data_IF_556794868468
#
_entry.id   IF_556794868468
#
_cell.length_a   1.000
_cell.length_b   1.000
_cell.length_c   1.000
_cell.angle_alpha   90.00
_cell.angle_beta   90.00
_cell.angle_gamma   90.00
#
_symmetry.space_group_name_H-M   'P 1'
#
loop_
_entity.id
_entity.type
_entity.pdbx_description
1 polymer ?
#
# COMPACT_ATOMS: atom_id res chain seq x y z
N UNK A 1 9.71 13.89 11.84
CA UNK A 1 9.92 13.26 13.04
C UNK A 1 10.76 12.09 12.99
N UNK A 2 10.57 11.50 12.13
CA UNK A 2 11.52 10.12 12.29
C UNK A 2 12.85 10.47 12.05
N UNK A 3 13.45 11.59 11.37
CA UNK A 3 14.77 11.80 11.49
C UNK A 3 15.56 12.59 13.02
N UNK A 4 14.61 13.43 13.49
CA UNK A 4 14.87 14.10 14.68
C UNK A 4 14.79 13.18 15.99
N UNK A 5 14.30 11.73 15.93
CA UNK A 5 13.97 10.92 17.20
C UNK A 5 15.07 9.75 16.65
N UNK A 6 15.61 9.64 15.71
CA UNK A 6 16.41 8.42 15.04
C UNK A 6 17.63 8.65 16.31
N UNK A 7 18.40 9.73 16.21
CA UNK A 7 19.98 9.49 17.16
C UNK A 7 19.96 9.34 18.86
N UNK A 8 18.28 10.24 18.89
CA UNK A 8 18.28 9.91 20.81
C UNK A 8 17.98 8.23 20.98
N UNK A 9 17.38 7.79 19.97
CA UNK A 9 16.69 6.58 20.31
C UNK A 9 17.47 5.60 20.22
N UNK A 10 18.80 5.77 19.06
CA UNK A 10 20.06 4.63 18.61
C UNK A 10 20.87 4.99 19.97
N UNK A 11 21.32 6.17 20.32
CA UNK A 11 22.17 6.34 21.53
C UNK A 11 21.33 5.79 23.09
N UNK A 12 20.07 5.70 23.01
CA UNK A 12 19.26 5.29 23.99
C UNK A 12 19.73 2.89 24.13
N UNK A 13 19.62 2.57 22.86
CA UNK A 13 20.12 1.75 22.98
C UNK A 13 21.59 0.86 23.03
N UNK A 14 22.37 1.79 23.19
CA UNK A 14 23.96 1.99 23.60
C UNK A 14 24.70 1.19 22.34
N UNK A 15 24.26 1.66 21.39
CA UNK A 15 24.47 1.22 20.08
C UNK A 15 26.25 2.08 19.74
N UNK A 16 27.20 0.80 19.53
CA UNK A 16 28.64 1.52 19.30
C UNK A 16 28.51 2.54 17.82
N UNK A 17 29.42 2.87 18.09
CA UNK A 17 29.95 3.81 16.99
C UNK A 17 30.23 3.60 15.33
N UNK A 18 30.55 2.01 15.06
CA UNK A 18 30.22 1.95 13.75
C UNK A 18 28.75 1.21 13.37
N UNK A 19 28.11 0.68 14.40
CA UNK A 19 26.44 0.61 13.90
C UNK A 19 25.78 1.75 14.05
N UNK A 20 26.06 2.72 14.66
CA UNK A 20 25.39 3.85 14.36
C UNK A 20 25.28 4.18 13.33
N UNK A 21 26.42 4.44 12.34
CA UNK A 21 26.23 4.57 10.84
C UNK A 21 25.49 4.15 9.88
N UNK A 22 25.54 2.50 10.45
CA UNK A 22 24.61 2.26 9.86
C UNK A 22 23.11 1.86 10.09
N UNK A 23 22.98 2.31 11.42
CA UNK A 23 21.56 2.60 11.54
C UNK A 23 21.05 3.94 11.23
N UNK A 24 21.74 4.73 11.03
CA UNK A 24 21.27 6.15 10.52
C UNK A 24 21.18 5.41 8.84
N UNK A 25 22.12 5.37 8.70
CA UNK A 25 21.70 4.90 6.81
C UNK A 25 20.57 4.16 6.67
N UNK A 26 20.50 2.99 6.91
CA UNK A 26 19.62 2.17 6.94
C UNK A 26 18.07 3.32 7.12
N UNK A 27 17.91 4.32 8.54
CA UNK A 27 16.93 4.89 8.79
C UNK A 27 16.53 5.62 7.89
N UNK A 28 17.40 6.82 7.03
CA UNK A 28 17.32 7.77 5.94
C UNK A 28 16.83 6.79 4.67
N UNK A 29 17.50 5.57 4.18
CA UNK A 29 17.21 4.66 3.06
C UNK A 29 15.07 4.47 2.90
N UNK A 30 15.20 4.18 4.88
CA UNK A 30 13.53 3.75 4.88
C UNK A 30 12.46 4.73 5.12
N UNK A 31 12.86 5.63 5.09
CA UNK A 31 11.86 6.88 5.71
C UNK A 31 11.46 7.00 4.15
N UNK A 32 12.29 6.88 2.96
CA UNK A 32 11.85 6.98 1.67
C UNK A 32 10.36 5.83 1.34
N UNK A 33 10.33 4.96 2.13
CA UNK A 33 8.95 3.98 1.95
C UNK A 33 7.84 4.13 2.90
N UNK A 34 7.92 5.67 3.48
CA UNK A 34 6.88 6.04 4.56
C UNK A 34 5.85 6.26 3.39
N UNK A 35 5.86 7.19 2.53
CA UNK A 35 4.75 7.39 1.86
C UNK A 35 4.06 6.07 1.47
N UNK A 36 4.72 5.01 0.56
CA UNK A 36 4.20 3.67 0.44
C UNK A 36 3.45 3.23 0.75
N UNK A 37 3.65 2.58 2.72
CA UNK A 37 3.50 2.30 3.62
C UNK A 37 1.84 2.80 4.09
N UNK A 38 1.92 4.34 4.17
CA UNK A 38 1.01 4.66 3.88
C UNK A 38 -0.53 4.58 3.14
N UNK A 39 -0.23 4.12 1.87
CA UNK A 39 -0.94 4.39 0.57
C UNK A 39 -1.23 2.74 0.71
N UNK A 40 -0.23 1.75 0.68
CA UNK A 40 -0.84 0.38 1.01
C UNK A 40 -1.75 0.17 2.17
N UNK A 41 -1.49 1.17 3.70
CA UNK A 41 -2.49 0.86 4.26
C UNK A 41 -3.84 1.33 3.88
N UNK A 42 -3.82 2.33 3.36
CA UNK A 42 -5.73 3.20 3.01
C UNK A 42 -5.71 2.05 2.01
N UNK A 43 -5.08 1.63 1.02
CA UNK A 43 -5.79 0.85 -0.23
C UNK A 43 -6.18 -0.53 0.37
N UNK A 44 -5.46 -1.31 1.17
CA UNK A 44 -5.69 -2.10 2.04
C UNK A 44 -7.19 -2.49 2.82
N UNK A 45 -7.32 -1.36 3.59
CA UNK A 45 -8.40 -1.53 4.35
C UNK A 45 -9.67 -0.94 3.51
N UNK A 46 -9.23 -0.12 2.41
CA UNK A 46 -10.51 -0.03 1.33
C UNK A 46 -11.23 -1.53 1.02
N UNK A 47 -10.25 -2.40 0.28
CA UNK A 47 -10.12 -3.52 -0.35
C UNK A 47 -10.89 -4.33 0.73
N UNK A 48 -10.60 -4.55 2.30
CA UNK A 48 -11.16 -5.36 3.17
C UNK A 48 -12.51 -5.06 3.33
N UNK A 49 -13.30 -3.85 3.07
CA UNK A 49 -14.06 -3.08 3.89
C UNK A 49 -14.96 -3.77 2.31
N UNK A 50 -14.68 -3.87 0.90
CA UNK A 50 -15.30 -4.50 -0.11
C UNK A 50 -15.38 -6.12 0.27
N UNK A 51 -14.86 -6.74 1.37
CA UNK A 51 -14.57 -7.97 1.68
C UNK A 51 -13.35 -8.68 0.51
N UNK A 52 -12.76 -8.34 0.20
CA UNK A 52 -11.55 -8.63 -0.88
C UNK A 52 -10.44 -8.95 -0.23
N UNK A 53 -10.21 -9.89 -0.01
CA UNK A 53 -9.01 -10.20 1.15
C UNK A 53 -7.90 -10.28 0.47
N UNK A 54 -8.02 -11.34 -0.83
CA UNK A 54 -6.73 -11.92 -1.53
C UNK A 54 -5.95 -10.78 -2.48
N UNK A 55 -6.48 -9.76 -3.03
CA UNK A 55 -6.15 -8.59 -3.58
C UNK A 55 -5.04 -8.07 -2.22
N UNK A 56 -5.42 -7.75 -1.40
CA UNK A 56 -4.20 -7.35 -0.24
C UNK A 56 -3.40 -8.62 0.14
N UNK A 57 -3.95 -9.59 -0.09
CA UNK A 57 -3.06 -10.88 0.67
C UNK A 57 -1.75 -11.15 -0.78
N UNK A 58 -2.21 -11.17 -1.82
CA UNK A 58 -1.21 -11.15 -2.90
C UNK A 58 -0.15 -10.06 -3.09
N UNK A 59 -0.65 -8.63 -3.04
CA UNK A 59 0.39 -7.73 -2.70
C UNK A 59 1.15 -7.85 -1.45
N UNK A 60 0.98 -8.46 -0.16
CA UNK A 60 2.10 -8.81 0.51
C UNK A 60 2.81 -9.92 -0.08
N UNK A 61 2.33 -10.99 -0.45
CA UNK A 61 3.18 -11.51 -1.45
C UNK A 61 4.22 -11.85 -1.95
N UNK A 62 3.89 -10.81 -2.34
CA UNK A 62 5.02 -9.95 -3.24
C UNK A 62 5.96 -9.20 -3.15
N UNK A 63 5.31 -8.48 -1.98
CA UNK A 63 6.25 -7.95 -1.20
C UNK A 63 7.34 -8.57 -0.74
N UNK A 64 7.23 -9.66 0.18
CA UNK A 64 7.94 -10.65 0.58
C UNK A 64 8.56 -11.24 -0.43
N UNK A 65 8.36 -11.93 -1.41
CA UNK A 65 9.33 -12.18 -2.60
C UNK A 65 10.18 -11.39 -3.18
N UNK A 66 9.98 -9.91 -3.55
CA UNK A 66 10.67 -8.96 -3.75
C UNK A 66 11.73 -8.31 -2.75
N UNK A 67 11.56 -8.50 -1.80
CA UNK A 67 12.54 -8.31 -0.33
C UNK A 67 13.41 -9.13 -0.32
N UNK A 68 13.01 -10.55 0.15
CA UNK A 68 13.97 -11.22 -0.19
C UNK A 68 15.28 -11.66 -0.96
N UNK A 69 14.45 -11.30 -2.22
CA UNK A 69 15.59 -11.57 -3.60
C UNK A 69 16.37 -10.02 -3.88
N UNK A 70 15.45 -9.27 -3.84
CA UNK A 70 16.41 -7.74 -3.20
C UNK A 70 17.29 -7.85 -2.46
N UNK A 71 17.22 -8.47 -0.85
CA UNK A 71 18.23 -8.61 -0.16
C UNK A 71 19.78 -9.61 -0.35
N UNK A 72 19.09 -10.92 -1.16
CA UNK A 72 19.91 -11.85 -1.28
C UNK A 72 20.98 -10.86 -2.88
N UNK A 73 20.02 -10.16 -3.84
CA UNK A 73 20.67 -9.34 -5.00
C UNK A 73 22.06 -8.44 -4.56
N UNK A 74 21.16 -7.60 -3.33
CA UNK A 74 21.95 -6.41 -3.21
C UNK A 74 23.56 -7.07 -2.29
N UNK A 75 23.50 -7.86 -1.51
CA UNK A 75 24.64 -8.48 -0.68
C UNK A 75 25.37 -9.61 -1.37
N UNK A 76 24.71 -10.07 -2.06
CA UNK A 76 25.42 -11.22 -3.25
C UNK A 76 26.45 -10.97 -3.90
N UNK A 77 25.82 -9.88 -5.23
CA UNK A 77 26.36 -9.28 -5.77
C UNK A 77 26.78 -8.30 -6.04
N UNK A 78 26.27 -6.82 -5.12
CA UNK A 78 26.72 -5.37 -4.83
C UNK A 78 27.28 -5.42 -4.01
N UNK A 79 27.37 -6.54 -3.06
CA UNK A 79 28.31 -6.50 -1.72
C UNK A 79 27.63 -4.37 -1.07
N UNK A 80 26.60 -4.22 -0.79
CA UNK A 80 26.10 -2.77 -0.58
C UNK A 80 25.97 -2.58 1.19
N UNK A 81 25.92 -3.85 1.43
CA UNK A 81 25.69 -3.80 2.97
C UNK A 81 24.06 -3.80 3.52
N UNK A 82 24.12 -3.35 4.73
CA UNK A 82 23.19 -2.11 4.95
C UNK A 82 22.09 -1.68 3.98
N UNK A 83 22.99 -0.57 3.48
CA UNK A 83 22.11 0.32 2.76
C UNK A 83 21.65 -0.42 1.23
N UNK A 84 22.43 -1.45 0.86
CA UNK A 84 21.37 -2.35 -0.06
C UNK A 84 19.89 -2.99 0.41
N UNK A 85 20.24 -3.75 1.81
CA UNK A 85 18.73 -3.96 2.31
C UNK A 85 18.08 -3.27 2.40
N UNK A 86 18.57 -1.59 2.87
CA UNK A 86 17.18 -0.97 3.02
C UNK A 86 16.29 -0.45 2.00
N UNK A 87 17.76 -0.29 0.55
CA UNK A 87 16.49 0.23 -0.68
C UNK A 87 15.92 -1.33 -0.85
N UNK A 88 15.98 -2.85 -1.14
CA UNK A 88 15.42 -3.87 -0.98
C UNK A 88 14.20 -3.61 -0.96
N UNK A 89 14.00 -3.19 0.39
CA UNK A 89 12.68 -3.45 1.35
C UNK A 89 11.90 -1.94 0.72
N UNK A 90 12.50 -1.00 0.53
CA UNK A 90 11.63 0.24 -0.24
C UNK A 90 11.32 -0.07 -1.62
N UNK A 91 11.66 -1.04 -2.39
CA UNK A 91 11.01 -1.70 -3.58
C UNK A 91 9.95 -2.46 -3.23
N UNK A 92 10.20 -3.17 -2.34
CA UNK A 92 9.40 -4.01 -1.71
C UNK A 92 8.31 -3.36 -1.91
N UNK A 93 8.27 -2.96 -1.08
CA UNK A 93 6.72 -1.83 -0.26
C UNK A 93 6.50 -1.06 -1.68
N UNK A 94 7.13 -0.87 -2.55
CA UNK A 94 6.06 0.04 -3.58
C UNK A 94 5.89 -0.73 -4.70
N UNK A 95 6.62 -2.25 -4.95
CA UNK A 95 6.00 -2.97 -5.85
C UNK A 95 4.40 -3.88 -5.03
N UNK A 96 4.45 -3.70 -3.56
CA UNK A 96 3.03 -3.90 -3.05
C UNK A 96 1.91 -2.88 -3.32
N UNK A 97 2.22 -1.77 -3.41
CA UNK A 97 1.49 -0.65 -3.86
C UNK A 97 1.38 -1.01 -5.12
N UNK A 98 1.90 -1.31 -6.29
CA UNK A 98 1.67 -1.44 -7.49
C UNK A 98 0.49 -2.54 -7.62
N UNK A 99 0.70 -3.60 -6.89
CA UNK A 99 -0.33 -4.76 -7.31
C UNK A 99 -1.51 -4.30 -6.63
N UNK A 100 -1.52 -3.45 -5.27
CA UNK A 100 -2.48 -3.52 -4.74
C UNK A 100 -3.27 -2.34 -5.66
N UNK A 101 -2.88 -1.06 -6.23
CA UNK A 101 -3.30 -0.35 -6.97
C UNK A 101 -3.88 -0.95 -8.79
N UNK A 102 -2.91 -1.89 -9.20
CA UNK A 102 -3.13 -2.59 -10.44
C UNK A 102 -4.80 -3.46 -9.80
N UNK A 103 -4.93 -3.61 -8.73
CA UNK A 103 -6.46 -4.57 -8.16
C UNK A 103 -7.31 -4.10 -7.71
N UNK A 104 -7.16 -2.32 -7.59
CA UNK A 104 -7.84 -2.14 -7.53
C UNK A 104 -8.14 -1.15 -8.97
N UNK A 105 -7.70 -0.50 -9.59
CA UNK A 105 -8.24 -0.64 -11.06
C UNK A 105 -9.29 -1.72 -12.22
N UNK A 106 -8.21 -2.36 -11.68
CA UNK A 106 -9.35 -4.18 -11.99
C UNK A 106 -10.63 -4.06 -11.69
N UNK A 107 -11.14 -3.90 -9.87
CA UNK A 107 -12.14 -3.67 -9.19
C UNK A 107 -12.81 -2.61 -9.62
N UNK A 108 -12.58 -1.30 -9.94
CA UNK A 108 -12.92 -0.11 -10.30
C UNK A 108 -13.67 -0.32 -12.01
N UNK A 109 -13.17 -0.87 -12.18
CA UNK A 109 -13.73 -0.95 -13.41
C UNK A 109 -14.62 -2.57 -13.64
N UNK A 110 -14.85 -3.42 -12.48
CA UNK A 110 -15.68 -4.43 -12.36
C UNK A 110 -17.45 -4.05 -11.96
N UNK A 111 -16.70 -3.01 -10.59
CA UNK A 111 -17.99 -2.57 -9.47
C UNK A 111 -18.30 -0.76 -10.46
N UNK A 112 -17.95 -0.38 -11.56
CA UNK A 112 -18.54 0.74 -11.54
C UNK A 112 -20.06 0.43 -11.73
N UNK A 113 -20.88 1.35 -10.99
CA UNK A 113 -21.56 0.87 -11.71
C UNK A 113 -22.61 2.22 -12.51
N UNK A 114 -21.75 3.10 -12.68
CA UNK A 114 -21.57 4.62 -13.78
C UNK A 114 -21.72 3.56 -14.80
N UNK A 115 -22.45 2.78 -15.37
CA UNK A 115 -23.55 2.85 -16.81
C UNK A 115 -24.19 4.57 -16.11
N UNK A 116 -24.02 5.17 -17.61
CA UNK A 116 -24.74 6.43 -17.08
C UNK A 116 -25.89 6.27 -17.11
N UNK A 117 -26.13 7.20 -15.45
CA UNK A 117 -27.61 7.12 -15.01
C UNK A 117 -28.67 6.87 -16.37
N UNK A 118 -29.45 5.45 -16.25
CA UNK A 118 -30.45 5.80 -17.06
C UNK A 118 -31.40 6.11 -16.43
N UNK A 119 -32.11 7.60 -17.33
CA UNK A 119 -33.44 7.91 -16.36
C UNK A 119 -34.19 7.21 -16.13
N UNK A 120 -34.91 6.71 -15.46
CA UNK A 120 -35.71 5.84 -15.39
C UNK A 120 -37.10 5.83 -15.99
N UNK A 121 -37.49 5.45 -17.03
CA UNK A 121 -38.51 5.29 -18.15
C UNK A 121 -39.44 5.70 -17.39
N UNK A 122 -40.66 6.89 -18.20
CA UNK A 122 -41.79 7.34 -17.56
C UNK A 122 -42.52 6.47 -16.67
N UNK A 123 -42.43 5.06 -17.61
CA UNK A 123 -43.18 4.03 -16.94
C UNK A 123 -43.05 3.65 -15.29
N UNK A 124 -41.72 3.30 -15.32
CA UNK A 124 -41.30 3.19 -13.71
C UNK A 124 -41.09 4.67 -12.99
N UNK A 125 -41.47 6.07 -13.35
CA UNK A 125 -41.96 6.91 -12.68
C UNK A 125 -43.14 6.46 -12.41
N UNK A 126 -43.83 6.28 -13.33
CA UNK A 126 -45.75 6.27 -13.00
C UNK A 126 -45.49 4.73 -11.64
N UNK A 127 -45.02 3.20 -11.49
CA UNK A 127 -45.29 2.56 -10.82
C UNK A 127 -44.52 3.11 -9.64
N UNK A 128 -43.42 3.82 -9.70
CA UNK A 128 -43.20 4.74 -8.43
C UNK A 128 -44.23 5.61 -7.82
N UNK A 129 -44.62 6.36 -8.72
CA UNK A 129 -45.72 7.18 -7.60
C UNK A 129 -47.03 6.49 -7.64
N UNK A 130 -47.52 5.40 -7.99
CA UNK A 130 -48.01 4.51 -7.55
C UNK A 130 -48.03 4.15 -6.09
N UNK A 131 -46.68 3.71 -6.13
CA UNK A 131 -46.74 2.77 -5.13
C UNK A 131 -46.25 3.71 -3.71
N UNK A 132 -45.45 5.07 -3.67
CA UNK A 132 -45.75 5.85 -2.74
C UNK A 132 -47.08 6.84 -2.43
N UNK A 133 -48.12 6.49 -3.03
CA UNK A 133 -49.33 7.34 -2.80
C UNK A 133 -49.24 8.68 -3.47
N UNK A 134 -48.22 9.28 -3.97
CA UNK A 134 -48.36 11.02 -3.88
C UNK A 134 -48.86 11.37 -4.82
N UNK A 135 -49.92 10.63 -5.47
CA UNK A 135 -51.66 11.29 -6.54
C UNK A 135 -52.57 10.95 -6.40
N UNK A 136 -53.19 11.04 -4.64
CA UNK A 136 -54.43 11.08 -4.01
C UNK A 136 -54.88 12.82 -4.28
#
# INVERSE_FOLDING_TARGET
VTQLLAEPLLLAVATNADMMEHALTYLRIRILSQPAVVLFSVSQSGLMALKDSLAPLSAIATMCIVNCLGDWLMISHWHMGVAGVAWATVLAQYSAVAVLFASWAQRERLQNPFHAPRLPTLTQLRSLSADFGVLR
#
